data_IF_598095367371
#
_entry.id   IF_598095367371
#
_cell.length_a   1.000
_cell.length_b   1.000
_cell.length_c   1.000
_cell.angle_alpha   90.00
_cell.angle_beta   90.00
_cell.angle_gamma   90.00
#
_symmetry.space_group_name_H-M   'P 1'
#
loop_
_entity.id
_entity.type
_entity.pdbx_description
1 polymer ?
#
# COMPACT_ATOMS: atom_id res chain seq x y z
N UNK A 1 -7.59 15.53 19.81
CA UNK A 1 -7.46 14.58 19.37
C UNK A 1 -7.13 14.49 17.75
N UNK A 2 -6.11 13.80 17.35
CA UNK A 2 -5.76 13.73 16.16
C UNK A 2 -6.84 12.77 15.52
N UNK A 3 -7.13 13.87 13.51
CA UNK A 3 -8.04 12.63 12.89
C UNK A 3 -7.20 11.68 12.36
N UNK A 4 -7.41 10.70 11.75
CA UNK A 4 -7.07 9.70 11.01
C UNK A 4 -6.11 10.11 10.22
N UNK A 5 -6.56 10.89 9.24
CA UNK A 5 -5.45 11.53 8.19
C UNK A 5 -3.81 12.04 9.00
N UNK A 6 -4.44 12.90 9.99
CA UNK A 6 -3.07 13.31 10.99
C UNK A 6 -2.26 12.10 10.94
N UNK A 7 -3.39 10.99 11.90
CA UNK A 7 -2.01 10.26 12.14
C UNK A 7 -2.05 8.77 11.67
N UNK A 8 -2.72 9.22 10.32
CA UNK A 8 -2.23 7.71 9.25
C UNK A 8 -1.36 8.06 7.71
N UNK A 9 -2.38 9.22 7.60
CA UNK A 9 -1.96 9.99 6.86
C UNK A 9 -2.17 8.92 5.21
N UNK A 10 -3.30 7.77 5.24
CA UNK A 10 -3.60 7.11 3.95
C UNK A 10 -4.51 7.88 3.42
N UNK A 11 -4.50 7.88 2.42
CA UNK A 11 -5.24 7.69 0.85
C UNK A 11 -5.28 6.75 0.08
N UNK A 12 -6.86 6.72 -0.25
CA UNK A 12 -6.83 5.05 -1.12
C UNK A 12 -8.25 5.61 -1.57
N UNK A 13 -7.93 5.52 -2.74
CA UNK A 13 -9.66 6.02 -3.80
C UNK A 13 -10.26 7.47 -3.19
N UNK A 14 -8.87 8.05 -3.02
CA UNK A 14 -9.44 9.57 -2.64
C UNK A 14 -9.88 9.89 -0.87
N UNK A 15 -10.22 8.75 -0.62
CA UNK A 15 -10.62 8.66 1.07
C UNK A 15 -9.99 8.15 1.70
N UNK A 16 -10.20 8.84 3.06
CA UNK A 16 -8.86 8.61 4.40
C UNK A 16 -9.43 7.22 5.01
N UNK A 17 -7.93 6.39 4.89
CA UNK A 17 -8.23 5.21 5.93
C UNK A 17 -8.01 5.33 7.09
N UNK A 18 -8.86 5.11 7.96
CA UNK A 18 -9.23 5.25 9.44
C UNK A 18 -8.13 4.36 10.24
N UNK A 19 -7.42 3.83 9.43
CA UNK A 19 -6.78 2.87 10.36
C UNK A 19 -5.52 1.60 9.57
N UNK A 20 -4.36 1.98 9.53
CA UNK A 20 -3.06 1.22 8.52
C UNK A 20 -3.38 -0.22 8.39
N UNK A 21 -5.01 -0.98 8.79
CA UNK A 21 -5.37 -2.18 8.81
C UNK A 21 -6.55 -2.31 7.92
N UNK A 22 -6.10 -3.18 7.36
CA UNK A 22 -6.58 -4.14 6.00
C UNK A 22 -7.18 -5.34 6.53
N UNK A 23 -8.46 -5.70 5.98
CA UNK A 23 -8.91 -7.30 6.00
C UNK A 23 -9.06 -7.65 4.67
N UNK A 24 -8.02 -9.09 4.61
CA UNK A 24 -7.57 -9.59 3.38
C UNK A 24 -8.87 -10.34 2.88
N UNK A 25 -9.26 -10.35 1.78
CA UNK A 25 -9.69 -11.53 1.07
C UNK A 25 -9.61 -13.21 1.10
N UNK A 26 -11.05 -13.73 1.77
CA UNK A 26 -10.76 -15.24 1.26
C UNK A 26 -11.68 -15.75 1.02
N UNK A 27 -11.83 -16.40 -0.16
CA UNK A 27 -12.63 -16.82 -0.75
C UNK A 27 -13.54 -17.32 -0.07
N UNK A 28 -15.11 -17.55 -0.36
CA UNK A 28 -16.46 -18.25 0.07
C UNK A 28 -16.76 -17.86 1.53
N UNK A 29 -15.93 -16.76 1.89
CA UNK A 29 -15.84 -16.10 3.39
C UNK A 29 -15.88 -14.78 3.56
N UNK A 30 -15.08 -13.72 2.84
CA UNK A 30 -15.14 -12.63 3.60
C UNK A 30 -16.09 -11.72 2.09
N UNK A 31 -17.44 -11.52 2.51
CA UNK A 31 -18.43 -10.91 1.24
C UNK A 31 -18.46 -9.24 2.54
N UNK A 32 -19.61 -8.78 1.88
CA UNK A 32 -19.62 -7.46 2.41
C UNK A 32 -20.11 -7.15 3.52
N UNK A 33 -20.90 -8.51 4.53
CA UNK A 33 -21.16 -8.52 5.48
C UNK A 33 -20.29 -8.75 6.53
N UNK A 34 -19.84 -9.53 6.40
CA UNK A 34 -18.25 -10.07 7.24
C UNK A 34 -17.25 -8.71 7.04
N UNK A 35 -17.24 -8.00 6.07
CA UNK A 35 -16.47 -6.61 6.06
C UNK A 35 -16.98 -5.64 7.27
N UNK A 36 -18.55 -5.06 7.19
CA UNK A 36 -19.12 -4.27 7.79
C UNK A 36 -19.17 -4.44 9.03
N UNK A 37 -19.30 -5.93 9.57
CA UNK A 37 -19.10 -6.10 11.71
C UNK A 37 -17.96 -5.88 11.57
N UNK A 38 -16.71 -5.30 11.00
CA UNK A 38 -15.50 -5.37 11.34
C UNK A 38 -15.31 -3.88 10.93
N UNK A 39 -16.17 -3.21 10.12
CA UNK A 39 -15.71 -1.53 10.05
C UNK A 39 -14.81 -0.66 11.01
N UNK A 40 -15.26 -1.03 11.97
CA UNK A 40 -14.83 -0.35 13.36
C UNK A 40 -13.57 -0.23 13.41
N UNK A 41 -12.69 -1.46 13.16
CA UNK A 41 -11.54 -1.43 13.17
C UNK A 41 -10.27 -1.66 12.14
N UNK A 42 -11.01 -1.63 10.89
CA UNK A 42 -10.23 -1.63 9.54
C UNK A 42 -10.71 -0.36 8.77
N UNK A 43 -9.56 0.01 7.85
CA UNK A 43 -9.68 1.15 7.30
C UNK A 43 -9.98 0.47 5.85
N UNK A 44 -9.63 -0.65 4.89
CA UNK A 44 -10.04 -1.15 4.28
C UNK A 44 -10.11 -2.71 4.30
N UNK A 45 -11.36 -3.15 3.41
CA UNK A 45 -11.68 -4.48 3.54
C UNK A 45 -11.51 -4.93 1.70
N UNK A 46 -10.89 -6.06 1.50
CA UNK A 46 -10.81 -6.93 0.24
C UNK A 46 -11.80 -8.20 0.14
N UNK A 47 -13.22 -8.01 0.10
CA UNK A 47 -13.88 -9.02 -0.34
C UNK A 47 -13.51 -9.97 -1.63
N UNK A 48 -13.93 -10.91 -1.47
CA UNK A 48 -13.83 -12.40 -2.60
C UNK A 48 -12.77 -13.01 -2.44
N UNK A 49 -12.22 -13.96 -2.90
CA UNK A 49 -11.76 -13.84 -4.54
C UNK A 49 -12.99 -14.60 -5.47
N UNK A 50 -13.43 -13.18 -6.40
CA UNK A 50 -14.59 -13.67 -7.44
C UNK A 50 -14.14 -13.69 -8.23
N UNK A 51 -14.56 -14.90 -8.70
CA UNK A 51 -14.16 -15.63 -10.45
C UNK A 51 -14.93 -14.69 -11.49
N UNK A 52 -14.60 -14.01 -12.12
CA UNK A 52 -15.52 -13.15 -13.36
C UNK A 52 -15.78 -14.10 -14.70
N UNK A 53 -14.77 -14.75 -15.04
CA UNK A 53 -14.71 -15.21 -16.12
C UNK A 53 -15.09 -17.04 -16.42
N UNK A 54 -15.27 -17.41 -17.54
CA UNK A 54 -15.81 -19.23 -17.62
C UNK A 54 -14.63 -19.61 -17.31
N UNK A 55 -13.31 -19.37 -17.59
CA UNK A 55 -12.22 -20.38 -17.04
C UNK A 55 -11.99 -20.36 -15.65
N UNK A 56 -12.13 -18.72 -14.65
CA UNK A 56 -11.62 -18.87 -13.54
C UNK A 56 -13.17 -19.72 -12.62
N UNK A 57 -14.29 -19.24 -12.99
CA UNK A 57 -15.65 -20.15 -12.14
C UNK A 57 -15.80 -21.79 -12.57
N UNK A 58 -15.03 -21.82 -13.86
CA UNK A 58 -14.62 -23.33 -13.59
C UNK A 58 -13.83 -24.05 -12.51
N UNK A 59 -12.85 -23.26 -12.53
CA UNK A 59 -11.94 -24.02 -11.79
C UNK A 59 -12.61 -23.43 -10.20
N UNK A 60 -12.90 -22.30 -9.86
CA UNK A 60 -14.08 -22.08 -8.55
C UNK A 60 -14.58 -23.67 -8.40
N UNK A 61 -15.54 -23.80 -9.53
CA UNK A 61 -16.79 -24.73 -9.34
C UNK A 61 -16.42 -25.64 -9.01
N UNK A 62 -14.88 -26.79 -9.55
CA UNK A 62 -14.24 -27.87 -9.23
C UNK A 62 -13.37 -27.56 -7.84
N UNK A 63 -13.11 -26.78 -7.07
CA UNK A 63 -12.67 -26.68 -5.80
C UNK A 63 -13.53 -26.38 -5.07
N UNK A 64 -14.67 -26.24 -5.09
CA UNK A 64 -16.05 -26.08 -4.45
C UNK A 64 -16.52 -27.60 -4.20
N UNK A 65 -16.43 -28.64 -5.20
CA UNK A 65 -16.61 -29.54 -5.24
C UNK A 65 -15.95 -30.47 -4.93
N UNK A 66 -14.89 -30.46 -4.37
CA UNK A 66 -13.59 -31.40 -3.64
C UNK A 66 -14.01 -31.19 -1.66
N UNK A 67 -15.03 -30.23 -1.59
CA UNK A 67 -15.55 -30.22 -0.28
C UNK A 67 -14.42 -29.06 0.56
N UNK A 68 -12.85 -29.16 0.17
CA UNK A 68 -12.58 -28.44 1.19
C UNK A 68 -12.09 -27.20 1.42
N UNK A 69 -13.04 -26.18 0.57
CA UNK A 69 -13.03 -25.34 0.36
C UNK A 69 -13.65 -24.09 -0.04
N UNK A 70 -14.45 -23.19 0.83
CA UNK A 70 -15.62 -22.73 0.02
C UNK A 70 -15.29 -21.39 -0.96
N UNK A 71 -15.80 -21.26 -1.88
CA UNK A 71 -16.18 -20.62 -3.27
C UNK A 71 -17.07 -19.72 -3.02
N UNK A 72 -17.08 -18.58 -3.71
CA UNK A 72 -17.84 -17.66 -3.95
C UNK A 72 -18.29 -18.05 -5.43
N UNK A 73 -19.59 -18.85 -6.02
CA UNK A 73 -20.29 -19.39 -7.31
C UNK A 73 -21.62 -18.34 -7.33
N UNK A 74 -21.54 -18.24 -8.45
CA UNK A 74 -22.43 -17.04 -8.74
C UNK A 74 -22.44 -17.63 -10.35
N UNK A 75 -24.03 -17.36 -11.24
CA UNK A 75 -24.59 -17.24 -12.46
C UNK A 75 -23.81 -16.30 -13.23
N UNK A 76 -24.27 -14.95 -12.65
CA UNK A 76 -23.92 -13.52 -12.80
C UNK A 76 -22.79 -13.16 -11.86
N UNK A 77 -21.57 -13.19 -12.03
CA UNK A 77 -20.77 -12.39 -10.53
C UNK A 77 -20.78 -11.06 -10.87
N UNK A 78 -21.29 -9.81 -12.12
CA UNK A 78 -21.18 -8.76 -11.82
C UNK A 78 -22.51 -8.03 -11.02
N UNK A 79 -23.77 -8.57 -11.19
CA UNK A 79 -24.65 -8.46 -10.67
C UNK A 79 -24.41 -8.96 -9.06
N UNK A 80 -23.86 -10.01 -8.78
CA UNK A 80 -23.33 -10.12 -7.31
C UNK A 80 -22.43 -8.78 -7.11
N UNK A 81 -21.53 -8.54 -7.35
CA UNK A 81 -20.74 -7.42 -7.17
C UNK A 81 -21.24 -6.34 -6.94
N UNK A 82 -22.17 -5.69 -7.88
CA UNK A 82 -23.17 -4.59 -7.69
C UNK A 82 -23.95 -4.52 -6.34
N UNK A 83 -24.57 -5.68 -6.15
CA UNK A 83 -24.90 -6.18 -4.18
C UNK A 83 -24.23 -6.01 -3.07
N UNK A 84 -23.02 -6.34 -3.90
CA UNK A 84 -21.88 -6.23 -2.38
C UNK A 84 -21.38 -5.01 -1.87
N UNK A 85 -21.26 -3.96 -3.51
CA UNK A 85 -21.12 -3.00 -3.10
C UNK A 85 -22.24 -1.81 -2.46
N UNK A 86 -23.39 -2.00 -3.25
CA UNK A 86 -24.77 -1.80 -2.80
C UNK A 86 -24.73 -1.15 -1.34
N UNK A 87 -24.58 -2.46 -0.53
CA UNK A 87 -24.17 -3.13 1.32
C UNK A 87 -23.30 -1.71 2.01
N UNK A 88 -22.27 -1.20 0.92
CA UNK A 88 -21.52 -0.63 1.88
C UNK A 88 -21.08 0.66 1.45
N UNK A 89 -22.28 1.45 0.76
CA UNK A 89 -22.05 2.69 0.14
C UNK A 89 -22.22 3.73 1.38
N UNK A 90 -22.87 3.59 2.56
CA UNK A 90 -23.18 4.53 3.62
C UNK A 90 -22.15 4.24 4.43
N UNK A 91 -21.37 3.13 4.29
CA UNK A 91 -20.04 3.12 5.32
C UNK A 91 -18.32 3.92 4.69
N UNK A 92 -17.93 4.00 5.92
CA UNK A 92 -16.92 4.85 6.15
C UNK A 92 -15.11 3.91 5.40
N UNK A 93 -15.35 3.01 5.09
CA UNK A 93 -14.67 1.49 5.16
C UNK A 93 -14.59 1.58 3.70
N UNK A 94 -13.00 1.55 3.29
CA UNK A 94 -13.32 1.55 1.85
C UNK A 94 -13.07 -0.10 1.54
N UNK A 95 -13.98 -0.03 0.18
CA UNK A 95 -14.21 -1.51 0.12
C UNK A 95 -12.89 -1.97 -1.50
N UNK A 96 -12.47 -2.75 -1.30
CA UNK A 96 -11.86 -3.59 -1.64
C UNK A 96 -12.37 -4.62 -2.49
N UNK A 97 -12.49 -5.00 -3.92
CA UNK A 97 -12.97 -6.33 -4.42
C UNK A 97 -11.41 -6.86 -5.21
N UNK A 98 -11.63 -8.58 -4.35
CA UNK A 98 -10.35 -9.08 -5.59
C UNK A 98 -10.86 -10.66 -6.22
N UNK A 99 -10.44 -10.21 -7.32
CA UNK A 99 -11.20 -10.92 -8.49
C UNK A 99 -10.39 -11.90 -9.08
N UNK A 100 -10.60 -13.01 -9.92
CA UNK A 100 -9.96 -13.56 -10.30
C UNK A 100 -10.63 -14.11 -11.96
N UNK A 101 -9.66 -13.53 -12.54
CA UNK A 101 -10.22 -13.62 -14.06
C UNK A 101 -8.99 -13.93 -15.03
N UNK A 102 -8.93 -14.42 -16.47
CA UNK A 102 -8.27 -14.82 -17.08
C UNK A 102 -7.53 -13.46 -18.19
N UNK A 103 -7.99 -13.00 -18.88
CA UNK A 103 -8.12 -12.10 -19.58
C UNK A 103 -8.53 -10.43 -19.14
N UNK A 104 -8.09 -9.89 -19.37
CA UNK A 104 -7.96 -8.60 -19.38
C UNK A 104 -9.47 -7.49 -19.41
N UNK A 105 -10.23 -8.07 -20.66
CA UNK A 105 -11.38 -8.16 -20.97
C UNK A 105 -12.57 -7.96 -19.79
N UNK A 106 -12.10 -9.33 -18.60
CA UNK A 106 -13.15 -9.88 -17.70
C UNK A 106 -13.02 -8.77 -16.90
N UNK A 107 -11.84 -8.22 -16.23
CA UNK A 107 -11.80 -7.19 -15.40
C UNK A 107 -12.42 -6.06 -16.11
N UNK A 108 -12.29 -5.59 -17.27
CA UNK A 108 -12.37 -4.30 -17.63
C UNK A 108 -14.49 -4.28 -17.30
N UNK A 109 -14.56 -4.93 -17.52
CA UNK A 109 -16.35 -5.59 -17.43
C UNK A 109 -16.42 -5.45 -16.50
N UNK A 110 -16.00 -5.86 -15.42
CA UNK A 110 -16.07 -5.81 -13.76
C UNK A 110 -16.56 -4.03 -13.30
N UNK A 111 -15.10 -3.23 -14.18
CA UNK A 111 -14.76 -1.86 -13.60
C UNK A 111 -15.53 -0.99 -14.23
N UNK A 112 -16.62 -1.26 -15.80
CA UNK A 112 -17.47 -0.97 -16.15
C UNK A 112 -18.84 -0.77 -15.48
N UNK A 113 -19.25 -1.87 -14.84
CA UNK A 113 -20.27 -2.50 -14.55
C UNK A 113 -20.23 -1.50 -12.98
N UNK A 114 -18.98 -0.95 -12.29
CA UNK A 114 -19.58 -1.00 -10.86
C UNK A 114 -18.91 0.61 -10.48
N UNK A 115 -17.72 1.00 -11.56
CA UNK A 115 -17.08 2.60 -11.26
C UNK A 115 -15.35 2.57 -10.63
N UNK A 116 -15.76 3.50 -10.13
CA UNK A 116 -14.42 3.67 -9.23
C UNK A 116 -14.45 4.10 -8.00
N UNK A 117 -15.99 3.83 -7.45
CA UNK A 117 -16.19 3.50 -5.88
C UNK A 117 -15.24 2.81 -5.37
N UNK A 118 -14.85 1.80 -5.56
CA UNK A 118 -14.16 0.36 -5.33
C UNK A 118 -12.86 0.39 -5.14
N UNK A 119 -11.87 -0.57 -5.04
CA UNK A 119 -10.75 -0.94 -5.58
C UNK A 119 -10.45 -2.19 -5.96
N UNK A 120 -9.89 -2.24 -7.12
CA UNK A 120 -10.01 -3.30 -7.56
C UNK A 120 -8.79 -3.75 -7.69
N UNK A 121 -8.74 -5.30 -6.40
CA UNK A 121 -7.72 -6.25 -6.17
C UNK A 121 -7.17 -7.40 -7.13
N UNK A 122 -6.23 -7.79 -8.21
CA UNK A 122 -6.13 -8.90 -9.43
C UNK A 122 -5.88 -10.06 -8.24
N UNK A 123 -6.42 -10.92 -7.81
CA UNK A 123 -5.62 -12.13 -7.16
C UNK A 123 -4.37 -12.86 -8.35
N UNK A 124 -3.71 -12.45 -7.44
CA UNK A 124 -1.91 -13.44 -8.19
C UNK A 124 -1.31 -14.04 -7.10
N UNK A 125 -2.20 -14.07 -6.51
CA UNK A 125 -1.62 -14.83 -4.93
C UNK A 125 -2.55 -16.45 -4.85
N UNK A 126 -3.44 -16.73 -5.53
CA UNK A 126 -4.06 -17.71 -5.36
C UNK A 126 -3.45 -19.00 -5.70
N UNK A 127 -2.90 -20.02 -5.16
CA UNK A 127 -1.79 -21.20 -6.03
C UNK A 127 -3.08 -22.32 -6.13
N UNK A 128 -3.82 -22.71 -6.06
CA UNK A 128 -5.01 -23.84 -6.36
C UNK A 128 -4.40 -24.31 -7.83
N UNK A 129 -4.42 -25.47 -8.34
CA UNK A 129 -3.79 -25.95 -9.32
C UNK A 129 -5.51 -25.96 -10.41
N UNK A 130 -6.34 -26.26 -9.99
CA UNK A 130 -7.30 -25.46 -11.14
C UNK A 130 -7.26 -24.23 -11.42
N UNK A 131 -6.82 -22.99 -10.62
CA UNK A 131 -6.82 -21.95 -10.66
C UNK A 131 -5.85 -21.44 -11.71
N UNK A 132 -4.24 -22.04 -11.77
CA UNK A 132 -3.28 -22.06 -11.99
C UNK A 132 -3.58 -22.02 -13.27
N UNK A 133 -4.12 -23.70 -13.57
CA UNK A 133 -3.81 -24.14 -14.92
C UNK A 133 -5.29 -23.52 -15.84
N UNK A 134 -6.47 -22.63 -15.29
CA UNK A 134 -6.97 -21.94 -15.76
C UNK A 134 -6.52 -20.23 -16.66
N UNK A 135 -5.28 -20.15 -15.44
CA UNK A 135 -4.71 -18.61 -16.02
C UNK A 135 -4.67 -17.65 -15.25
N UNK A 136 -5.31 -17.93 -14.01
CA UNK A 136 -5.20 -16.63 -13.03
C UNK A 136 -4.31 -17.51 -11.84
N UNK A 137 -4.60 -16.39 -10.52
CA UNK A 137 -3.82 -16.76 -9.03
C UNK A 137 -2.29 -16.64 -9.87
N UNK A 138 -1.65 -17.19 -9.13
CA UNK A 138 -0.02 -17.77 -8.96
C UNK A 138 0.00 -17.67 -10.35
N UNK A 139 -0.19 -17.98 -11.49
CA UNK A 139 -0.60 -17.76 -12.96
C UNK A 139 0.48 -16.60 -13.32
N UNK A 140 0.09 -15.42 -13.15
CA UNK A 140 0.10 -14.10 -13.22
C UNK A 140 1.47 -14.00 -12.88
N UNK A 141 2.45 -14.53 -11.77
CA UNK A 141 3.15 -13.93 -11.20
C UNK A 141 4.81 -15.02 -12.35
N UNK A 142 4.05 -16.22 -13.00
CA UNK A 142 5.34 -16.58 -13.39
C UNK A 142 4.79 -15.65 -15.45
N UNK A 143 4.39 -15.08 -15.81
CA UNK A 143 3.49 -14.40 -16.87
C UNK A 143 3.26 -12.90 -16.51
N UNK A 144 4.03 -12.26 -16.08
CA UNK A 144 4.32 -10.57 -15.94
C UNK A 144 4.03 -10.08 -16.56
N UNK A 145 3.59 -9.97 -17.89
CA UNK A 145 3.26 -9.67 -19.42
C UNK A 145 1.91 -9.67 -19.06
N UNK A 146 1.15 -10.74 -18.92
CA UNK A 146 -0.11 -11.18 -18.66
C UNK A 146 -0.69 -10.08 -17.64
N UNK A 147 0.07 -10.17 -16.22
CA UNK A 147 -0.75 -9.27 -15.17
C UNK A 147 -0.59 -7.87 -15.58
N UNK A 148 0.63 -7.41 -16.26
CA UNK A 148 0.73 -6.22 -16.53
C UNK A 148 -0.59 -5.32 -17.54
N UNK A 149 -0.74 -6.37 -18.47
CA UNK A 149 -1.40 -6.01 -19.03
C UNK A 149 -3.03 -5.78 -18.84
N UNK A 150 -3.55 -6.82 -17.99
CA UNK A 150 -4.39 -6.46 -17.26
C UNK A 150 -4.68 -5.23 -16.15
N UNK A 151 -3.37 -4.76 -15.46
CA UNK A 151 -3.41 -3.81 -14.84
C UNK A 151 -3.13 -2.56 -15.67
N UNK A 152 -2.80 -2.57 -17.22
CA UNK A 152 -3.04 -1.39 -17.82
C UNK A 152 -4.40 -1.53 -18.61
N UNK A 153 -5.18 -2.48 -18.93
CA UNK A 153 -6.38 -2.09 -19.08
C UNK A 153 -7.31 -2.00 -18.29
N UNK A 154 -7.35 -2.35 -16.79
CA UNK A 154 -8.07 -1.16 -15.61
C UNK A 154 -8.20 0.19 -15.40
N UNK A 155 -6.53 0.69 -15.70
CA UNK A 155 -6.12 1.81 -15.52
C UNK A 155 -6.55 2.65 -16.62
N UNK A 156 -6.98 2.17 -18.08
CA UNK A 156 -7.82 2.57 -18.86
C UNK A 156 -9.17 3.60 -18.15
N UNK A 157 -9.76 2.79 -17.22
CA UNK A 157 -10.84 3.47 -16.63
C UNK A 157 -10.83 3.95 -15.64
N UNK A 158 -9.67 4.48 -15.31
CA UNK A 158 -9.20 5.40 -13.85
C UNK A 158 -9.53 4.93 -12.86
N UNK A 159 -9.78 4.25 -12.48
CA UNK A 159 -9.46 3.21 -11.49
C UNK A 159 -8.61 2.79 -10.15
N UNK A 160 -9.08 2.48 -9.15
CA UNK A 160 -7.67 2.19 -8.21
C UNK A 160 -7.32 0.54 -8.67
N UNK A 161 -6.13 0.16 -8.80
CA UNK A 161 -5.76 -1.25 -8.64
C UNK A 161 -4.88 -1.52 -7.79
N UNK A 162 -4.86 -2.36 -7.06
CA UNK A 162 -4.45 -3.79 -6.46
C UNK A 162 -3.86 -4.69 -7.42
N UNK A 163 -2.71 -5.28 -6.91
CA UNK A 163 -2.34 -6.64 -7.12
C UNK A 163 -1.77 -7.29 -5.93
N UNK A 164 -2.22 -8.44 -5.49
CA UNK A 164 -2.13 -9.35 -4.50
C UNK A 164 -1.41 -10.00 -4.89
N UNK A 165 -0.03 -10.54 -4.45
CA UNK A 165 0.76 -11.35 -4.59
C UNK A 165 1.65 -12.45 -3.64
N UNK A 166 1.92 -13.52 -4.09
CA UNK A 166 2.88 -14.27 -2.85
C UNK A 166 4.72 -13.89 -3.41
N UNK A 167 5.04 -13.76 -2.03
CA UNK A 167 6.08 -13.42 -2.35
C UNK A 167 7.15 -14.71 -2.45
N UNK A 168 8.29 -14.51 -3.24
CA UNK A 168 9.10 -15.78 -3.86
C UNK A 168 8.56 -16.98 -4.63
N UNK A 169 7.24 -16.40 -5.51
CA UNK A 169 7.08 -17.03 -6.18
C UNK A 169 7.49 -16.63 -7.96
N UNK A 170 7.68 -15.36 -7.83
CA UNK A 170 8.02 -14.87 -9.21
C UNK A 170 9.77 -14.84 -9.31
N UNK A 171 10.61 -15.28 -10.25
CA UNK A 171 12.18 -15.30 -10.32
C UNK A 171 12.77 -13.99 -9.30
N UNK A 172 12.28 -12.79 -9.47
CA UNK A 172 12.53 -11.82 -8.48
C UNK A 172 11.61 -10.73 -8.47
N UNK A 173 10.83 -10.89 -6.79
CA UNK A 173 10.06 -9.95 -6.51
C UNK A 173 10.33 -8.25 -6.70
N UNK A 174 11.32 -7.83 -6.86
CA UNK A 174 11.54 -6.47 -7.04
C UNK A 174 11.22 -6.18 -8.61
N UNK A 175 12.02 -6.65 -9.67
CA UNK A 175 11.36 -6.80 -10.64
C UNK A 175 9.63 -6.94 -11.00
N UNK A 176 9.72 -8.01 -10.29
CA UNK A 176 8.16 -7.90 -9.97
C UNK A 176 6.95 -6.94 -9.53
N UNK A 177 7.59 -6.04 -8.92
CA UNK A 177 6.99 -5.17 -8.09
C UNK A 177 7.04 -3.40 -8.85
N UNK A 178 8.33 -3.49 -9.63
CA UNK A 178 8.66 -2.29 -10.66
C UNK A 178 7.74 -2.62 -11.28
N UNK A 179 7.46 -3.86 -12.33
CA UNK A 179 6.83 -3.91 -13.44
C UNK A 179 5.07 -3.68 -13.30
N UNK A 180 4.36 -4.17 -11.89
CA UNK A 180 3.09 -3.56 -11.24
C UNK A 180 2.99 -2.12 -11.51
N UNK A 181 4.14 -1.57 -10.28
CA UNK A 181 3.97 0.05 -10.58
C UNK A 181 3.87 0.37 -12.31
N UNK A 182 4.91 0.05 -13.10
CA UNK A 182 5.32 0.59 -14.34
C UNK A 182 3.98 0.54 -14.96
N UNK A 183 3.39 -0.55 -14.57
CA UNK A 183 1.92 -0.59 -15.54
C UNK A 183 0.70 0.08 -14.81
N UNK A 184 1.24 0.69 -13.72
CA UNK A 184 -0.04 1.85 -13.16
C UNK A 184 -0.36 1.15 -12.25
N UNK A 185 -0.40 -0.06 -11.33
CA UNK A 185 -1.00 -0.32 -10.56
C UNK A 185 -0.65 0.94 -9.13
N UNK A 186 -1.77 0.65 -8.34
CA UNK A 186 -1.89 1.76 -7.39
C UNK A 186 -1.63 1.30 -5.87
N UNK A 187 -1.63 -0.08 -5.67
CA UNK A 187 -1.26 -0.88 -4.90
C UNK A 187 -0.66 -2.31 -4.86
N UNK A 188 0.05 -2.60 -4.25
CA UNK A 188 0.77 -3.80 -3.84
C UNK A 188 0.68 -4.33 -2.90
N UNK A 189 -0.32 -5.58 -2.68
CA UNK A 189 -1.03 -6.11 -1.60
C UNK A 189 0.34 -7.54 -1.28
N UNK A 190 0.82 -7.92 -0.26
CA UNK A 190 1.97 -8.93 -0.30
C UNK A 190 1.71 -10.18 0.56
N UNK A 191 1.53 -10.95 0.24
CA UNK A 191 1.26 -12.37 1.34
C UNK A 191 3.03 -12.68 1.76
N UNK A 192 3.95 -11.99 2.26
CA UNK A 192 4.88 -12.21 2.98
C UNK A 192 5.52 -14.14 3.06
N UNK A 193 4.78 -14.91 3.05
CA UNK A 193 5.13 -16.19 3.61
C UNK A 193 5.99 -16.43 5.15
N UNK A 194 6.69 -17.00 4.44
CA UNK A 194 8.07 -17.12 5.95
C UNK A 194 9.45 -16.23 5.80
N UNK A 195 9.52 -15.03 4.52
CA UNK A 195 10.08 -14.16 4.44
C UNK A 195 10.15 -12.85 5.30
N UNK A 196 9.23 -12.55 5.83
CA UNK A 196 9.25 -11.24 6.74
C UNK A 196 10.06 -10.57 6.97
N UNK A 197 10.21 -9.39 7.33
CA UNK A 197 10.73 -7.61 7.51
C UNK A 197 11.44 -7.32 6.16
N UNK A 198 12.59 -8.81 5.70
CA UNK A 198 13.67 -8.77 5.17
C UNK A 198 13.10 -8.30 3.88
N UNK A 199 12.55 -9.31 3.16
CA UNK A 199 11.54 -9.11 1.90
C UNK A 199 10.53 -7.95 1.49
N UNK A 200 9.97 -7.90 2.76
CA UNK A 200 9.31 -6.65 2.80
C UNK A 200 10.24 -5.30 1.90
N UNK A 201 11.26 -5.10 2.67
CA UNK A 201 12.34 -3.93 2.71
C UNK A 201 13.19 -4.11 1.38
N UNK A 202 13.18 -5.38 1.01
CA UNK A 202 13.70 -5.02 -0.91
C UNK A 202 12.61 -5.29 -1.76
N UNK A 203 11.54 -5.19 -1.37
CA UNK A 203 10.36 -4.80 -2.33
C UNK A 203 9.70 -3.10 -2.16
N UNK A 204 9.98 -2.92 -1.22
CA UNK A 204 9.72 -1.60 -0.97
C UNK A 204 10.73 -0.60 -1.06
N UNK A 205 11.78 -1.11 -1.54
CA UNK A 205 13.29 -0.42 -1.96
C UNK A 205 13.39 -0.44 -3.27
N UNK A 206 12.37 -1.07 -4.06
CA UNK A 206 12.36 -1.35 -5.71
C UNK A 206 10.83 -0.61 -6.14
N UNK A 207 9.73 0.32 -5.32
CA UNK A 207 8.53 1.09 -6.13
C UNK A 207 8.06 1.54 -4.84
N UNK A 208 7.37 2.67 -5.52
CA UNK A 208 6.59 3.64 -4.41
C UNK A 208 5.52 3.31 -4.09
N UNK A 209 4.84 1.97 -4.78
CA UNK A 209 3.25 1.46 -4.42
C UNK A 209 2.73 1.69 -3.11
N UNK A 210 2.01 2.13 -2.44
CA UNK A 210 1.25 1.52 -1.39
C UNK A 210 1.47 0.38 -1.31
N UNK A 211 1.76 -0.54 0.21
CA UNK A 211 2.20 -1.48 0.20
C UNK A 211 1.18 -1.79 1.49
N UNK A 212 0.49 -3.11 1.28
CA UNK A 212 0.01 -3.99 2.38
C UNK A 212 0.61 -5.03 2.73
N UNK A 213 1.24 -5.57 3.52
CA UNK A 213 1.92 -6.70 3.79
C UNK A 213 0.95 -7.46 5.02
N UNK A 214 1.14 -9.08 4.19
CA UNK A 214 0.11 -9.93 4.33
C UNK A 214 0.81 -11.13 5.27
N UNK A 215 0.22 -11.86 6.10
CA UNK A 215 0.72 -13.22 6.59
C UNK A 215 1.05 -12.80 8.36
N UNK A 216 0.42 -13.65 8.92
CA UNK A 216 0.47 -13.95 10.26
C UNK A 216 0.77 -12.55 11.26
N UNK A 217 0.67 -11.43 10.67
CA UNK A 217 0.46 -10.09 11.66
C UNK A 217 -0.60 -9.56 12.43
N UNK A 218 -0.90 -10.60 13.92
CA UNK A 218 -1.72 -10.78 14.56
C UNK A 218 -1.43 -10.15 15.71
N UNK A 219 -0.09 -9.34 16.06
CA UNK A 219 0.01 -8.81 17.32
C UNK A 219 0.81 -7.29 16.75
N UNK A 220 1.10 -6.22 17.58
CA UNK A 220 1.39 -5.56 17.67
C UNK A 220 2.81 -5.08 17.31
N UNK A 221 3.40 -6.13 17.75
CA UNK A 221 5.02 -5.72 17.35
C UNK A 221 4.81 -6.20 15.85
N UNK A 222 4.46 -7.56 15.96
CA UNK A 222 4.36 -7.66 14.35
C UNK A 222 4.24 -6.41 13.15
N UNK A 223 3.05 -6.22 13.65
CA UNK A 223 2.48 -5.13 12.92
C UNK A 223 3.90 -3.68 12.52
N UNK A 224 3.69 -3.20 13.83
CA UNK A 224 5.35 -2.29 14.10
C UNK A 224 5.94 -2.73 13.46
N UNK A 225 6.69 -3.98 13.42
CA UNK A 225 7.87 -4.77 12.51
C UNK A 225 7.51 -4.39 11.16
N UNK A 226 6.32 -4.78 10.51
CA UNK A 226 6.29 -4.68 8.96
C UNK A 226 6.44 -3.25 8.64
N UNK A 227 5.42 -2.48 9.39
CA UNK A 227 4.83 -0.80 9.06
C UNK A 227 6.93 -0.08 9.13
N UNK A 228 7.59 -0.13 10.27
CA UNK A 228 8.97 -0.26 10.30
C UNK A 228 9.83 -0.20 8.85
N UNK A 229 9.19 -1.85 8.43
CA UNK A 229 10.41 -2.26 6.99
C UNK A 229 9.62 -1.66 6.16
N UNK A 230 8.75 -0.59 5.77
CA UNK A 230 8.40 -0.45 4.71
C UNK A 230 6.99 -0.43 4.30
N UNK A 231 5.90 -1.22 4.62
CA UNK A 231 4.41 -1.31 4.82
C UNK A 231 4.00 -0.38 5.31
N UNK A 232 2.67 0.28 4.43
CA UNK A 232 1.82 1.58 4.74
C UNK A 232 0.60 0.52 5.15
N UNK A 233 0.26 -0.59 5.19
CA UNK A 233 -0.85 -1.00 5.83
C UNK A 233 0.11 -2.28 6.09
N UNK A 234 -0.94 -3.18 6.87
CA UNK A 234 -1.30 -4.70 6.97
C UNK A 234 -2.21 -4.80 7.04
N UNK A 235 -2.68 -6.42 6.57
CA UNK A 235 -3.69 -7.08 6.45
C UNK A 235 -3.92 -8.34 7.10
N UNK A 236 -5.06 -8.42 7.90
CA UNK A 236 -5.33 -9.71 8.45
C UNK A 236 -6.72 -10.74 7.78
N UNK A 237 -6.12 -11.88 7.25
CA UNK A 237 -6.68 -13.08 7.18
C UNK A 237 -8.02 -13.90 8.07
N UNK A 238 -7.47 -14.68 8.60
CA UNK A 238 -8.29 -16.03 9.68
C UNK A 238 -8.39 -15.29 10.76
N UNK A 239 -7.24 -14.54 11.28
CA UNK A 239 -7.29 -13.53 12.44
C UNK A 239 -7.53 -12.55 12.35
N UNK A 240 -8.77 -12.03 11.76
CA UNK A 240 -9.47 -10.22 11.33
C UNK A 240 -10.82 -11.19 12.34
N UNK A 241 -10.72 -11.47 13.43
CA UNK A 241 -12.05 -11.42 14.22
C UNK A 241 -11.47 -9.87 15.28
N UNK A 242 -12.94 -9.95 15.86
CA UNK A 242 -13.01 -8.28 16.40
C UNK A 242 -12.50 -8.02 17.93
N UNK A 243 -12.16 -8.97 18.60
CA UNK A 243 -11.16 -8.90 19.51
C UNK A 243 -9.35 -8.79 19.34
N UNK A 244 -9.07 -9.02 18.05
CA UNK A 244 -7.47 -9.12 18.04
C UNK A 244 -7.66 -7.59 16.66
N UNK A 245 -8.54 -7.22 15.82
CA UNK A 245 -8.96 -5.83 15.67
C UNK A 245 -9.03 -4.52 16.42
N UNK A 246 -9.78 -4.69 16.81
CA UNK A 246 -9.93 -3.92 17.91
C UNK A 246 -8.77 -3.46 18.76
N UNK A 247 -7.55 -4.37 19.11
CA UNK A 247 -6.85 -4.48 20.09
C UNK A 247 -5.29 -3.90 18.91
N UNK A 248 -5.44 -4.42 18.15
CA UNK A 248 -4.29 -3.48 16.52
C UNK A 248 -4.75 -2.32 16.82
N UNK A 249 -5.98 -2.07 16.65
CA UNK A 249 -6.83 -0.59 16.36
C UNK A 249 -6.24 0.65 17.35
N UNK A 250 -6.15 -0.30 18.44
CA UNK A 250 -6.09 0.80 19.87
C UNK A 250 -4.47 0.92 20.31
N UNK A 251 -4.08 -0.31 19.89
CA UNK A 251 -2.41 -0.13 19.87
C UNK A 251 -1.72 0.86 19.09
N UNK A 252 -1.96 0.71 17.39
CA UNK A 252 -1.63 1.60 16.88
C UNK A 252 -1.57 3.22 16.87
N UNK A 253 -2.94 3.46 17.35
CA UNK A 253 -3.34 4.94 17.50
C UNK A 253 -2.85 5.38 18.48
N UNK A 254 -2.53 5.13 19.82
CA UNK A 254 -1.90 5.09 20.47
C UNK A 254 -0.51 5.78 20.23
N UNK A 255 0.47 4.44 19.38
CA UNK A 255 1.62 4.52 18.90
C UNK A 255 1.84 5.56 17.79
N UNK A 256 0.66 6.05 17.30
CA UNK A 256 0.74 6.92 16.42
C UNK A 256 0.90 8.68 17.09
N UNK A 257 -0.36 8.56 18.10
CA UNK A 257 -0.44 9.90 18.79
C UNK A 257 0.84 9.93 19.74
N UNK A 258 1.54 9.15 20.48
CA UNK A 258 3.09 9.07 20.86
C UNK A 258 4.04 9.27 20.06
N UNK A 259 4.38 8.88 19.25
CA UNK A 259 5.93 8.53 18.31
C UNK A 259 5.43 9.33 16.98
N UNK A 260 4.38 9.60 16.69
CA UNK A 260 4.06 10.01 15.25
C UNK A 260 4.40 9.23 14.25
N UNK A 261 2.95 8.85 13.55
CA UNK A 261 3.06 7.85 12.96
C UNK A 261 4.29 8.11 11.24
N UNK A 262 4.17 8.64 10.36
CA UNK A 262 4.98 9.70 9.50
C UNK A 262 5.92 9.88 9.91
N UNK A 263 6.90 9.75 11.06
CA UNK A 263 7.71 10.46 11.82
C UNK A 263 8.32 9.13 13.23
N UNK A 264 8.35 8.53 12.71
CA UNK A 264 9.51 7.19 13.33
C UNK A 264 10.96 7.27 12.66
N UNK A 265 11.21 9.04 12.26
CA UNK A 265 12.31 8.87 11.77
C UNK A 265 13.46 8.23 12.05
N UNK A 266 13.76 8.12 13.61
CA UNK A 266 14.57 7.01 14.37
C UNK A 266 14.39 5.21 13.50
N UNK A 267 13.42 4.95 13.18
CA UNK A 267 13.32 3.84 13.02
C UNK A 267 13.81 3.99 11.28
N UNK A 268 13.17 4.92 10.75
CA UNK A 268 13.49 4.86 9.24
C UNK A 268 15.03 5.49 9.03
N UNK A 269 15.85 6.43 9.58
CA UNK A 269 16.83 6.62 9.63
C UNK A 269 17.78 5.54 9.64
N UNK A 270 17.95 4.63 10.61
CA UNK A 270 18.75 3.45 10.62
C UNK A 270 18.50 2.37 9.66
N UNK A 271 18.36 2.87 8.49
CA UNK A 271 18.45 2.05 6.85
C UNK A 271 16.89 1.01 7.15
N UNK A 272 15.55 1.80 7.98
CA UNK A 272 14.66 1.08 7.61
C UNK A 272 14.06 1.12 5.79
N UNK A 273 13.83 2.19 5.25
CA UNK A 273 13.63 2.06 3.91
C UNK A 273 13.68 3.60 2.94
N UNK A 274 13.40 3.38 1.87
CA UNK A 274 13.76 4.56 0.86
C UNK A 274 13.21 5.62 1.15
N UNK A 275 11.88 5.48 2.15
CA UNK A 275 10.95 6.69 2.51
C UNK A 275 11.63 7.94 3.83
N UNK A 276 12.92 7.37 4.24
CA UNK A 276 13.51 7.88 5.44
C UNK A 276 14.75 8.94 4.11
N UNK A 277 14.34 8.66 3.08
CA UNK A 277 15.13 9.87 2.35
C UNK A 277 14.12 11.25 2.49
N UNK A 278 12.74 11.20 2.36
CA UNK A 278 11.83 12.55 2.94
C UNK A 278 12.49 13.61 4.39
N UNK A 279 13.30 12.45 5.20
CA UNK A 279 13.39 12.88 6.77
C UNK A 279 15.22 13.01 7.06
N UNK A 280 15.78 12.78 5.77
CA UNK A 280 16.86 12.66 5.74
C UNK A 280 17.74 14.27 6.61
N UNK A 281 18.39 14.04 7.28
CA UNK A 281 19.44 15.42 7.50
C UNK A 281 20.56 15.62 6.82
N UNK A 282 20.57 14.73 5.45
CA UNK A 282 22.13 15.74 4.83
C UNK A 282 22.03 17.14 4.43
N UNK A 283 22.33 17.97 4.02
CA UNK A 283 23.93 18.17 4.41
C UNK A 283 24.29 18.16 5.34
N UNK A 284 24.14 18.08 6.39
CA UNK A 284 24.92 18.15 7.72
C UNK A 284 25.28 17.23 8.22
N UNK A 285 24.99 16.01 7.91
CA UNK A 285 25.38 14.57 8.74
C UNK A 285 25.88 13.21 7.55
N UNK A 286 26.41 13.02 7.70
CA UNK A 286 26.95 11.04 7.01
C UNK A 286 25.54 10.66 7.88
N UNK A 287 24.75 10.39 6.44
CA UNK A 287 23.28 9.36 6.62
C UNK A 287 23.56 8.16 6.44
N UNK A 288 23.07 7.07 6.88
CA UNK A 288 23.23 5.59 6.92
C UNK A 288 22.65 5.65 5.23
N UNK A 289 21.51 6.16 4.22
CA UNK A 289 20.61 6.09 3.18
C UNK A 289 22.12 7.25 2.06
N UNK A 290 23.41 7.40 2.16
CA UNK A 290 23.96 7.59 1.15
C UNK A 290 24.54 6.25 0.15
N UNK A 291 24.63 5.04 1.39
CA UNK A 291 24.50 3.78 0.18
C UNK A 291 22.96 3.79 -0.37
N UNK A 292 22.26 3.86 -0.01
CA UNK A 292 20.79 3.66 -0.49
C UNK A 292 21.23 4.90 -1.99
N UNK A 293 21.25 6.20 -1.54
CA UNK A 293 21.41 6.89 -3.22
C UNK A 293 22.56 6.24 -3.86
N UNK A 294 23.06 5.93 -3.42
CA UNK A 294 24.34 5.22 -4.57
C UNK A 294 24.04 4.07 -5.22
N UNK A 295 22.95 3.18 -4.27
CA UNK A 295 22.39 2.37 -5.12
C UNK A 295 21.63 2.55 -6.06
N UNK A 296 20.51 3.81 -6.08
CA UNK A 296 19.50 3.90 -6.74
C UNK A 296 20.60 4.99 -8.27
N UNK A 297 21.70 5.18 -8.15
CA UNK A 297 22.35 5.95 -9.01
C UNK A 297 21.82 7.82 -8.86
N UNK A 298 21.32 7.82 -7.77
CA UNK A 298 21.30 9.43 -7.55
C UNK A 298 22.67 10.12 -6.79
N UNK A 299 23.73 11.28 -7.12
CA UNK A 299 24.56 11.49 -6.29
C UNK A 299 24.13 12.47 -5.42
N UNK A 300 24.91 12.35 -4.05
CA UNK A 300 24.24 13.20 -2.91
C UNK A 300 23.73 14.45 -3.26
N UNK A 301 24.97 15.07 -4.19
CA UNK A 301 24.61 16.70 -4.34
C UNK A 301 23.41 17.02 -5.03
N UNK A 302 23.00 16.22 -6.19
CA UNK A 302 21.68 16.51 -6.90
C UNK A 302 20.51 15.88 -6.10
N UNK A 303 20.90 15.01 -5.04
CA UNK A 303 19.61 14.90 -4.34
C UNK A 303 19.11 15.86 -3.54
N UNK A 304 20.34 16.81 -2.99
CA UNK A 304 20.28 18.16 -1.96
C UNK A 304 19.71 18.87 -2.99
N UNK A 305 19.93 19.26 -4.13
CA UNK A 305 19.45 20.28 -5.00
C UNK A 305 17.96 19.83 -5.46
N UNK A 306 17.71 18.99 -5.56
CA UNK A 306 16.11 18.21 -5.98
C UNK A 306 15.47 18.50 -4.76
N UNK A 307 15.47 18.22 -3.60
CA UNK A 307 14.50 18.16 -2.35
C UNK A 307 14.52 19.45 -2.17
N UNK A 308 15.78 20.46 -2.49
CA UNK A 308 15.01 22.16 -2.29
C UNK A 308 14.07 22.55 -2.64
N UNK A 309 14.27 21.90 -4.38
CA UNK A 309 14.06 22.60 -5.47
C UNK A 309 12.15 22.55 -5.07
N UNK A 310 12.16 21.03 -4.88
CA UNK A 310 10.40 20.55 -4.57
C UNK A 310 10.22 21.23 -3.37
N UNK A 311 10.72 22.35 -2.78
CA UNK A 311 10.31 22.72 -1.56
C UNK A 311 9.82 24.28 -1.73
N UNK A 312 10.58 24.39 -2.53
CA UNK A 312 10.53 25.88 -3.70
C UNK A 312 9.12 27.02 -3.08
N UNK A 313 9.23 27.64 -2.50
CA UNK A 313 8.25 28.54 -2.49
C UNK A 313 6.99 28.12 -1.62
N UNK A 314 7.36 26.72 -1.10
CA UNK A 314 5.91 26.15 -0.22
C UNK A 314 6.80 26.72 1.36
N UNK A 315 5.88 26.58 2.60
CA UNK A 315 6.07 26.81 3.45
C UNK A 315 7.12 25.77 4.33
N UNK A 316 7.75 24.52 3.20
CA UNK A 316 8.82 23.80 3.77
C UNK A 316 10.32 24.36 3.65
N UNK A 317 10.42 25.75 2.85
CA UNK A 317 11.26 26.10 2.36
C UNK A 317 12.17 26.82 3.88
N UNK A 318 10.46 27.49 4.25
CA UNK A 318 11.43 28.55 5.25
C UNK A 318 12.09 27.49 6.76
N UNK A 319 12.89 28.28 7.84
CA UNK A 319 13.25 27.09 8.30
C UNK A 319 14.89 27.81 9.23
N UNK A 320 15.33 29.18 8.87
CA UNK A 320 15.64 29.69 9.61
C UNK A 320 16.20 29.41 11.13
N UNK A 321 15.20 28.83 11.65
CA UNK A 321 15.17 28.76 12.99
C UNK A 321 15.50 27.34 13.20
N UNK A 322 15.05 26.38 12.79
CA UNK A 322 15.60 24.99 12.58
C UNK A 322 17.28 24.87 12.32
N UNK A 323 17.79 23.60 12.84
CA UNK A 323 19.17 22.73 13.14
C UNK A 323 19.24 22.68 11.44
N UNK A 324 18.61 22.78 10.49
CA UNK A 324 19.13 22.67 9.08
C UNK A 324 18.61 23.88 8.28
N UNK A 325 18.36 24.64 8.47
CA UNK A 325 17.96 26.06 7.79
C UNK A 325 16.39 25.93 7.23
N UNK A 326 16.05 24.65 7.00
CA UNK A 326 14.96 24.42 5.93
C UNK A 326 13.75 22.99 7.08
N UNK A 327 12.34 23.76 6.94
CA UNK A 327 11.52 22.57 7.51
C UNK A 327 11.46 21.31 6.71
N UNK A 328 11.71 21.48 5.53
CA UNK A 328 12.15 20.30 4.23
C UNK A 328 13.20 19.27 5.31
N UNK A 329 14.44 19.57 5.82
CA UNK A 329 15.37 18.57 6.55
C UNK A 329 14.95 18.18 7.80
N UNK A 330 13.59 19.03 8.56
CA UNK A 330 13.57 18.72 10.20
C UNK A 330 12.85 17.14 9.75
N UNK A 331 13.12 16.69 10.94
CA UNK A 331 13.21 15.15 11.01
C UNK A 331 12.37 14.85 12.59
N UNK A 332 12.54 16.17 13.10
CA UNK A 332 11.38 15.54 14.22
C UNK A 332 9.73 16.32 13.85
N UNK A 333 9.24 15.73 13.05
CA UNK A 333 7.58 15.88 12.51
C UNK A 333 6.83 16.02 13.32
N UNK A 334 6.68 14.62 14.18
CA UNK A 334 5.38 14.56 15.07
C UNK A 334 5.93 15.15 16.84
N UNK A 335 7.29 14.96 17.04
CA UNK A 335 7.60 15.12 18.40
C UNK A 335 7.97 16.16 18.68
N UNK A 336 7.96 17.18 19.97
CA UNK A 336 7.82 18.18 20.73
C UNK A 336 9.68 18.98 20.48
N UNK A 337 9.06 19.88 19.65
CA UNK A 337 10.40 20.43 19.06
C UNK A 337 10.59 22.01 19.26
N UNK A 338 10.93 22.67 20.07
CA UNK A 338 11.01 24.35 19.96
C UNK A 338 10.90 24.93 18.69
N UNK A 339 12.42 24.82 17.98
CA UNK A 339 12.78 25.52 17.01
C UNK A 339 11.60 24.87 15.81
N UNK A 340 11.10 23.69 15.37
CA UNK A 340 10.29 23.72 14.33
C UNK A 340 9.00 23.98 15.07
N UNK A 341 8.34 24.30 16.46
CA UNK A 341 7.11 24.44 16.22
C UNK A 341 7.24 26.05 16.18
N UNK A 342 8.20 26.81 16.36
CA UNK A 342 8.59 28.12 16.61
C UNK A 342 8.48 29.13 15.25
N UNK A 343 9.31 28.14 14.02
CA UNK A 343 9.21 28.04 12.60
C UNK A 343 7.67 28.22 11.92
N UNK A 344 7.08 26.76 12.55
CA UNK A 344 5.22 26.94 12.30
C UNK A 344 4.56 27.80 12.56
N UNK A 345 4.91 28.59 13.91
CA UNK A 345 4.12 29.36 14.42
C UNK A 345 4.10 30.68 13.33
N UNK A 346 5.69 31.37 13.03
CA UNK A 346 5.70 32.19 12.62
C UNK A 346 5.22 32.24 11.30
N UNK A 347 5.56 31.49 10.16
CA UNK A 347 4.59 30.90 8.98
C UNK A 347 3.80 30.95 9.10
N UNK A 348 2.41 30.79 10.24
CA UNK A 348 0.90 30.09 10.20
C UNK A 348 0.58 29.14 9.71
N UNK A 349 1.58 28.21 10.05
CA UNK A 349 1.28 26.94 9.45
C UNK A 349 1.15 25.81 10.48
N UNK A 350 0.08 25.55 10.44
CA UNK A 350 -0.55 24.34 11.90
C UNK A 350 0.57 22.99 11.24
N UNK A 351 0.29 22.25 12.29
CA UNK A 351 0.77 21.14 12.77
C UNK A 351 0.42 20.15 11.26
N UNK A 352 -1.43 19.94 11.00
CA UNK A 352 -2.00 19.36 10.34
C UNK A 352 -1.45 19.45 8.91
N UNK A 353 -1.22 21.49 8.41
CA UNK A 353 -0.59 21.14 7.27
C UNK A 353 0.63 20.98 6.61
N UNK A 354 1.63 21.04 7.44
CA UNK A 354 2.77 20.82 8.13
C UNK A 354 3.56 19.39 7.65
N UNK A 355 2.04 17.88 8.38
CA UNK A 355 2.70 17.44 8.26
C UNK A 355 1.98 16.89 6.58
N UNK A 356 1.27 17.36 6.01
CA UNK A 356 0.22 17.13 4.74
C UNK A 356 1.78 17.56 3.69
N UNK A 357 2.49 18.79 3.69
CA UNK A 357 3.36 19.34 3.13
C UNK A 357 4.65 18.41 3.19
N UNK A 358 4.91 17.79 4.38
CA UNK A 358 6.28 16.49 4.25
C UNK A 358 5.77 15.44 3.60
N UNK A 359 4.24 14.58 3.82
CA UNK A 359 3.78 13.60 2.64
C UNK A 359 3.81 13.94 1.40
N UNK A 360 3.61 15.12 0.89
CA UNK A 360 3.20 15.98 -0.57
C UNK A 360 4.87 15.90 -1.09
N UNK A 361 5.99 16.19 -0.07
CA UNK A 361 7.21 16.19 -0.27
C UNK A 361 7.79 14.81 -0.34
N UNK A 362 7.38 13.64 0.44
CA UNK A 362 7.65 12.45 0.40
C UNK A 362 7.51 11.67 -1.26
N UNK A 363 6.25 12.08 -1.39
CA UNK A 363 5.44 11.23 -2.89
C UNK A 363 6.38 11.88 -4.22
N UNK A 364 6.76 12.74 -3.77
CA UNK A 364 7.75 14.27 -4.95
C UNK A 364 8.72 13.35 -5.05
N UNK A 365 9.33 13.19 -4.27
CA UNK A 365 10.61 12.45 -4.05
C UNK A 365 10.77 11.04 -4.29
N UNK A 366 9.93 10.63 -4.19
CA UNK A 366 9.77 8.81 -4.38
C UNK A 366 9.65 8.53 -5.86
N UNK A 367 8.58 9.60 -6.67
CA UNK A 367 8.66 9.64 -7.75
C UNK A 367 9.80 9.89 -8.74
N UNK A 368 10.46 11.17 -8.31
CA UNK A 368 11.14 11.61 -9.12
C UNK A 368 12.52 10.23 -8.94
N UNK A 369 12.51 9.35 -7.78
CA UNK A 369 13.31 8.36 -7.34
C UNK A 369 13.37 7.23 -8.48
N UNK A 370 12.28 6.60 -8.41
CA UNK A 370 11.42 5.61 -9.27
C UNK A 370 11.81 6.23 -10.87
N UNK A 371 11.12 7.43 -11.27
CA UNK A 371 11.17 7.91 -12.52
C UNK A 371 12.28 7.66 -13.25
N UNK A 372 13.52 8.57 -12.77
CA UNK A 372 14.72 8.58 -13.47
C UNK A 372 15.68 7.46 -13.26
N UNK A 373 14.95 6.55 -12.64
CA UNK A 373 15.85 5.59 -12.67
C UNK A 373 15.71 4.78 -13.92
N UNK A 374 17.00 4.37 -15.15
CA UNK A 374 16.27 3.90 -16.74
C UNK A 374 15.96 2.56 -16.03
N UNK A 375 15.08 1.86 -16.78
CA UNK A 375 14.53 0.64 -16.67
C UNK A 375 15.53 0.20 -17.85
N UNK A 376 16.20 -1.00 -16.78
CA UNK A 376 17.43 -1.85 -17.57
C UNK A 376 16.37 -2.44 -18.49
N UNK A 377 16.14 -2.00 -19.54
CA UNK A 377 16.31 -2.77 -20.98
C UNK A 377 16.81 -3.27 -21.44
N UNK A 378 18.38 -3.53 -21.27
CA UNK A 378 19.23 -4.25 -22.09
C UNK A 378 20.55 -4.75 -21.24
N UNK A 379 19.88 -6.50 -20.87
CA UNK A 379 21.09 -7.40 -20.81
C UNK A 379 20.09 -8.61 -20.60
#
# INVERSE_FOLDING_TARGET
MMDAFERFGLLINDRVARTPIAIASMAGIVDSAYALERSEYAGLAFIGGYSIDGPAMAAAKELAAGGDRKEFIFDNPVDELRRQVALTEENTLILGINLRGTTPEAFVSVAEALGDSVVYEIDAHCRQPAMVAAGCGEYYLKNIQKLTAVIRALKTRGVTVSVKIRAGVAEDDRILARAIWSAGADILHIDLMDFGSAKLRQIRNSCPLLIIANNSINTFDRMREMLSHGADMVSLARKSDERTLAGLDAAIARYADEEGWYNSPKQLCRGGDIRSLTFCCMPVKECPLIPTLTRIGMPRDEYIDMKLESVKGTPLEEGKQTCFGSLAWCCKTSSPCMFRDMTLKLGGVSRKEYMRLKRDLSDTIMDRVFHDVPSDESS
#
